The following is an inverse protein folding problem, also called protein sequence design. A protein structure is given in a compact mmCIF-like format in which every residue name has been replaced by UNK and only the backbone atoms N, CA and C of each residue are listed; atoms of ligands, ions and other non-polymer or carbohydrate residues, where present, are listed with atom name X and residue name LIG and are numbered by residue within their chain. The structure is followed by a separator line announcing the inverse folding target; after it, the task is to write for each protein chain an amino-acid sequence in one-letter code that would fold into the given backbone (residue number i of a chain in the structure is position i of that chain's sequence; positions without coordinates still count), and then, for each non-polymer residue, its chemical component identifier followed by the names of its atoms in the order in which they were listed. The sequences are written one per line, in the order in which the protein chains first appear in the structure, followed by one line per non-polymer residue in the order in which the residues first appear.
data_IF_821722988810
#
_entry.id   IF_821722988810
#
_cell.length_a   1.000
_cell.length_b   1.000
_cell.length_c   1.000
_cell.angle_alpha   90.00
_cell.angle_beta   90.00
_cell.angle_gamma   90.00
#
_symmetry.space_group_name_H-M   'P 1'
#
loop_
_entity.id
_entity.type
_entity.pdbx_description
1 polymer ?
#
# COMPACT_ATOMS: atom_id res chain seq x y z
N UNK A 1 6.99 -24.97 -13.99
CA UNK A 1 6.69 -23.99 -13.75
C UNK A 1 7.77 -23.11 -14.56
N UNK A 2 6.46 -22.28 -15.19
CA UNK A 2 7.78 -21.58 -16.52
C UNK A 2 7.97 -19.90 -16.09
N UNK A 3 9.22 -19.74 -17.06
CA UNK A 3 10.11 -18.20 -16.91
C UNK A 3 9.05 -17.35 -17.07
N UNK A 4 8.00 -17.62 -17.38
CA UNK A 4 6.79 -16.47 -17.98
C UNK A 4 5.85 -15.94 -16.39
N UNK A 5 5.83 -17.11 -15.84
CA UNK A 5 5.01 -16.64 -14.20
C UNK A 5 6.04 -15.64 -13.31
N UNK A 6 7.68 -16.04 -13.38
CA UNK A 6 8.31 -15.54 -12.66
C UNK A 6 8.46 -14.09 -13.27
N UNK A 7 8.41 -13.80 -14.58
CA UNK A 7 8.22 -12.32 -14.67
C UNK A 7 7.00 -11.77 -14.95
N UNK A 8 5.93 -12.59 -14.67
CA UNK A 8 4.49 -11.76 -14.36
C UNK A 8 4.68 -11.51 -13.06
N UNK A 9 4.78 -12.09 -11.79
CA UNK A 9 5.05 -12.15 -10.65
C UNK A 9 6.12 -11.03 -10.06
N UNK A 10 7.26 -11.03 -11.41
CA UNK A 10 8.30 -9.80 -10.93
C UNK A 10 7.41 -8.22 -11.58
N UNK A 11 6.93 -8.51 -11.80
CA UNK A 11 5.96 -6.69 -12.73
C UNK A 11 4.71 -6.85 -12.23
N UNK A 12 4.16 -7.73 -11.55
CA UNK A 12 3.27 -7.47 -10.15
C UNK A 12 3.81 -6.69 -8.98
N UNK A 13 5.16 -7.30 -8.39
CA UNK A 13 5.79 -7.12 -7.30
C UNK A 13 6.33 -5.46 -7.34
N UNK A 14 6.88 -5.41 -8.69
CA UNK A 14 7.11 -3.83 -9.08
C UNK A 14 5.79 -2.88 -9.25
N UNK A 15 4.97 -2.74 -9.51
CA UNK A 15 3.54 -2.06 -9.67
C UNK A 15 2.78 -1.70 -7.95
N UNK A 16 3.57 -2.69 -7.43
CA UNK A 16 2.61 -2.91 -5.63
C UNK A 16 3.51 -2.16 -5.16
N UNK A 17 4.97 -2.20 -4.92
CA UNK A 17 5.56 -1.44 -4.41
C UNK A 17 6.07 0.03 -4.99
N UNK A 18 5.89 0.45 -6.08
CA UNK A 18 5.34 1.82 -6.55
C UNK A 18 4.05 1.97 -5.90
N UNK A 19 2.69 1.57 -5.86
CA UNK A 19 1.65 1.83 -5.09
C UNK A 19 2.06 1.86 -4.12
N UNK A 20 2.80 1.29 -2.86
CA UNK A 20 3.01 1.44 -1.30
C UNK A 20 3.52 2.58 -1.29
N UNK A 21 4.68 3.02 -2.14
CA UNK A 21 5.54 4.34 -2.23
C UNK A 21 4.55 5.32 -2.21
N UNK A 22 3.61 5.41 -3.08
CA UNK A 22 2.50 6.54 -3.63
C UNK A 22 1.72 6.60 -2.22
N UNK A 23 1.16 6.04 -1.39
CA UNK A 23 -0.02 5.65 -0.30
C UNK A 23 1.18 6.96 0.47
N UNK A 24 2.35 5.74 0.70
CA UNK A 24 3.31 6.40 1.72
C UNK A 24 3.32 7.83 1.68
N UNK A 25 3.68 8.07 0.67
CA UNK A 25 3.61 9.65 0.06
C UNK A 25 2.83 10.66 0.41
N UNK A 26 1.70 9.70 -0.22
CA UNK A 26 0.22 10.82 0.67
C UNK A 26 -0.37 10.79 2.12
N UNK A 27 0.20 9.41 2.84
CA UNK A 27 0.17 9.59 4.30
C UNK A 27 0.83 10.81 5.13
N UNK A 28 2.05 10.26 4.51
CA UNK A 28 2.56 11.59 4.64
C UNK A 28 2.33 12.78 4.81
N UNK A 29 2.32 13.34 3.81
CA UNK A 29 1.89 14.95 3.03
C UNK A 29 0.66 15.11 4.03
N UNK A 30 -0.45 14.33 4.47
CA UNK A 30 -1.77 14.65 5.46
C UNK A 30 -1.56 14.46 7.16
N UNK A 31 0.04 13.59 7.77
CA UNK A 31 -0.12 13.99 9.10
C UNK A 31 -0.13 14.96 9.56
N UNK A 32 0.47 15.86 9.29
CA UNK A 32 0.03 17.35 9.87
C UNK A 32 -1.77 17.52 10.00
N UNK A 33 -2.28 17.62 9.21
CA UNK A 33 -4.01 17.18 8.99
C UNK A 33 -3.70 16.19 10.09
N UNK A 34 -3.78 14.88 10.48
CA UNK A 34 -4.28 14.55 11.80
C UNK A 34 -4.64 15.60 13.09
N UNK A 35 -3.68 16.36 13.01
CA UNK A 35 -4.19 16.83 14.42
C UNK A 35 -5.35 17.65 14.30
N UNK A 36 -6.13 17.85 12.94
CA UNK A 36 -7.31 18.39 12.96
C UNK A 36 -8.26 17.42 12.70
N UNK A 37 -7.87 16.00 12.41
CA UNK A 37 -8.60 14.96 12.56
C UNK A 37 -9.39 14.26 13.99
N UNK A 38 -9.40 15.26 14.94
CA UNK A 38 -9.54 15.01 16.46
C UNK A 38 -10.74 16.56 16.20
N UNK A 39 -10.92 17.36 15.56
CA UNK A 39 -11.36 18.45 15.07
C UNK A 39 -12.53 18.27 14.03
N UNK A 40 -12.09 17.69 12.74
CA UNK A 40 -13.13 17.57 11.52
C UNK A 40 -12.93 15.62 11.17
N UNK A 41 -14.26 15.32 11.81
CA UNK A 41 -14.57 13.75 11.33
C UNK A 41 -13.99 13.43 9.89
N UNK A 42 -14.57 14.35 8.89
CA UNK A 42 -14.25 14.37 7.52
C UNK A 42 -12.64 13.81 6.91
N UNK A 43 -11.49 14.35 7.79
CA UNK A 43 -10.21 14.00 7.62
C UNK A 43 -9.85 13.02 8.29
N UNK A 44 -10.73 12.55 9.49
CA UNK A 44 -10.70 11.08 9.68
C UNK A 44 -10.70 10.03 9.03
N UNK A 45 -11.91 10.01 8.51
CA UNK A 45 -12.91 9.41 7.31
C UNK A 45 -11.44 8.85 6.50
N UNK A 46 -10.62 10.10 5.72
CA UNK A 46 -10.26 10.05 4.63
C UNK A 46 -9.09 9.54 5.51
N UNK A 47 -8.33 9.26 6.38
CA UNK A 47 -7.27 8.74 7.13
C UNK A 47 -7.00 7.56 7.24
N UNK A 48 -8.60 6.52 8.05
CA UNK A 48 -8.76 5.93 8.27
C UNK A 48 -8.61 4.79 7.03
N UNK A 49 -9.60 5.62 6.15
CA UNK A 49 -9.16 4.60 4.11
C UNK A 49 -7.79 4.89 3.94
N UNK A 50 -7.03 5.50 3.98
CA UNK A 50 -5.85 5.44 3.80
C UNK A 50 -4.60 4.45 4.61
N UNK A 51 -5.45 4.87 5.78
CA UNK A 51 -4.33 3.18 6.52
C UNK A 51 -5.08 1.79 6.03
N UNK A 52 -6.29 1.76 6.00
CA UNK A 52 -6.82 0.55 5.51
C UNK A 52 -6.40 -0.27 4.50
N UNK A 53 -6.16 1.07 2.72
CA UNK A 53 -5.27 0.67 1.79
C UNK A 53 -3.77 0.33 1.84
N UNK A 54 -3.02 0.86 2.83
CA UNK A 54 -1.80 0.38 2.84
C UNK A 54 -1.91 -1.04 3.51
N UNK A 55 -2.95 -1.43 4.33
CA UNK A 55 -2.43 -2.75 5.22
C UNK A 55 -3.28 -3.90 4.06
N UNK A 56 -4.20 -3.33 2.95
CA UNK A 56 -4.31 -4.61 1.84
C UNK A 56 -3.32 -4.60 0.80
N UNK A 57 -2.45 -3.30 0.86
CA UNK A 57 -1.43 -3.62 -0.46
C UNK A 57 -0.42 -4.30 0.47
N UNK A 58 0.34 -4.56 1.77
CA UNK A 58 1.11 -5.18 2.33
C UNK A 58 0.95 -6.77 2.17
N UNK A 59 -0.63 -6.52 2.72
CA UNK A 59 -0.64 -8.47 2.72
C UNK A 59 -0.90 -8.36 1.07
N UNK A 60 -0.87 -8.01 0.42
CA UNK A 60 -0.41 -8.37 -1.37
C UNK A 60 0.82 -8.83 -1.33
N UNK A 61 1.62 -7.58 -0.59
CA UNK A 61 2.96 -7.80 -0.96
C UNK A 61 3.22 -9.28 -0.55
N UNK A 62 3.51 -9.31 0.56
CA UNK A 62 3.81 -10.65 1.51
C UNK A 62 3.31 -11.89 0.49
N UNK A 63 2.16 -11.77 0.16
CA UNK A 63 1.38 -12.94 -0.55
C UNK A 63 2.33 -12.82 -1.84
N UNK A 64 3.22 -12.08 -2.60
CA UNK A 64 3.71 -11.94 -3.54
C UNK A 64 4.99 -12.64 -3.41
N UNK A 65 5.63 -12.17 -2.38
CA UNK A 65 6.63 -12.54 -2.05
C UNK A 65 6.97 -14.08 -1.41
N UNK A 66 6.14 -14.30 -0.91
CA UNK A 66 5.54 -16.02 -0.43
C UNK A 66 5.70 -16.70 -1.22
N UNK A 67 5.72 -16.38 -2.97
CA UNK A 67 5.12 -16.77 -4.23
C UNK A 67 6.52 -16.79 -5.25
N UNK A 68 7.53 -16.38 -4.59
CA UNK A 68 8.86 -15.58 -5.18
C UNK A 68 9.73 -16.58 -4.31
N UNK A 69 9.65 -16.65 -3.23
CA UNK A 69 10.90 -17.72 -2.14
C UNK A 69 10.54 -19.26 -2.65
N UNK A 70 9.36 -19.03 -3.17
CA UNK A 70 9.04 -21.46 -3.77
C UNK A 70 9.32 -21.51 -4.90
#
# INVERSE_FOLDING_TARGET
MQAWQVDHAGRAYQALSEAVEEVNLRRTHIAPLRIYADILPEYRKTLNGIDAMLRELEEHQSRIEGLLEE
#
